data_IF_237858221165
#
_entry.id   IF_237858221165
#
_cell.length_a   1.000
_cell.length_b   1.000
_cell.length_c   1.000
_cell.angle_alpha   90.00
_cell.angle_beta   90.00
_cell.angle_gamma   90.00
#
_symmetry.space_group_name_H-M   'P 1'
#
loop_
_entity.id
_entity.type
_entity.pdbx_description
1 polymer ?
#
# COMPACT_ATOMS: atom_id res chain seq x y z
N UNK A 1 -52.76 -15.96 -21.77
CA UNK A 1 -52.27 -15.37 -20.90
C UNK A 1 -52.22 -15.37 -19.03
N UNK A 2 -52.75 -16.31 -18.58
CA UNK A 2 -52.99 -16.52 -17.19
C UNK A 2 -51.56 -17.53 -16.80
N UNK A 3 -51.01 -17.85 -17.57
CA UNK A 3 -49.61 -19.04 -17.06
C UNK A 3 -48.33 -18.03 -17.32
N UNK A 4 -48.46 -17.07 -17.81
CA UNK A 4 -47.09 -16.21 -17.89
C UNK A 4 -47.43 -15.40 -16.56
N UNK A 5 -48.76 -14.35 -16.44
CA UNK A 5 -48.01 -13.65 -15.15
C UNK A 5 -48.02 -14.51 -13.96
N UNK A 6 -48.84 -15.54 -14.08
CA UNK A 6 -48.61 -16.88 -12.39
C UNK A 6 -46.57 -17.11 -12.62
N UNK A 7 -46.19 -17.07 -13.75
CA UNK A 7 -44.85 -17.59 -14.05
C UNK A 7 -44.09 -16.41 -13.41
N UNK A 8 -44.22 -15.03 -14.10
CA UNK A 8 -43.68 -13.71 -13.94
C UNK A 8 -43.83 -13.68 -12.24
N UNK A 9 -45.20 -13.84 -11.28
CA UNK A 9 -45.04 -13.46 -10.17
C UNK A 9 -44.25 -14.60 -9.08
N UNK A 10 -43.86 -15.99 -9.75
CA UNK A 10 -43.14 -16.98 -9.39
C UNK A 10 -42.03 -16.28 -8.77
N UNK A 11 -41.52 -16.50 -10.49
CA UNK A 11 -39.93 -15.88 -10.69
C UNK A 11 -39.51 -14.60 -9.69
N UNK A 12 -40.61 -13.44 -9.53
CA UNK A 12 -40.29 -12.38 -9.10
C UNK A 12 -40.75 -12.33 -7.69
N UNK A 13 -41.15 -13.09 -6.62
CA UNK A 13 -41.10 -13.48 -5.15
C UNK A 13 -40.13 -14.36 -4.76
N UNK A 14 -39.78 -15.54 -5.91
CA UNK A 14 -38.63 -16.06 -5.53
C UNK A 14 -37.11 -15.48 -5.63
N UNK A 15 -36.95 -14.15 -6.94
CA UNK A 15 -35.87 -13.13 -6.63
C UNK A 15 -35.62 -12.47 -5.34
N UNK A 16 -36.81 -11.93 -5.07
CA UNK A 16 -37.12 -10.87 -3.85
C UNK A 16 -37.15 -11.80 -2.54
N UNK A 17 -36.75 -12.67 -2.55
CA UNK A 17 -36.99 -13.73 -1.08
C UNK A 17 -35.33 -14.37 -1.51
N UNK A 18 -34.87 -14.50 -2.19
CA UNK A 18 -33.36 -14.78 -2.10
C UNK A 18 -32.95 -13.18 -2.24
N UNK A 19 -33.24 -12.03 -2.62
CA UNK A 19 -32.94 -10.97 -1.78
C UNK A 19 -32.73 -10.50 -0.54
N UNK A 20 -33.84 -10.79 -0.14
CA UNK A 20 -33.55 -10.74 1.18
C UNK A 20 -33.36 -11.58 2.21
N UNK A 21 -32.88 -12.85 1.72
CA UNK A 21 -31.99 -13.95 2.42
C UNK A 21 -30.89 -12.89 2.52
N UNK A 22 -30.25 -12.58 0.94
CA UNK A 22 -28.86 -12.20 1.28
C UNK A 22 -28.78 -11.07 1.65
N UNK A 23 -29.38 -10.06 1.76
CA UNK A 23 -29.87 -8.95 2.65
C UNK A 23 -29.28 -9.80 4.24
N UNK A 24 -30.18 -10.60 4.72
CA UNK A 24 -30.27 -10.56 6.16
C UNK A 24 -28.99 -11.57 6.58
N UNK A 25 -28.28 -12.02 5.55
CA UNK A 25 -27.50 -12.74 5.98
C UNK A 25 -26.09 -12.19 5.98
N UNK A 26 -26.35 -10.56 5.06
CA UNK A 26 -25.15 -10.07 4.74
C UNK A 26 -24.50 -8.74 6.16
N UNK A 27 -23.35 -8.90 6.26
CA UNK A 27 -22.62 -7.60 7.03
C UNK A 27 -23.21 -6.31 6.51
N UNK A 28 -23.22 -5.33 7.22
CA UNK A 28 -23.58 -3.84 6.80
C UNK A 28 -22.57 -3.27 5.67
N UNK A 29 -21.26 -3.59 5.89
CA UNK A 29 -20.52 -3.25 4.48
C UNK A 29 -20.94 -4.32 3.70
N UNK A 30 -21.04 -5.10 3.37
CA UNK A 30 -21.18 -6.14 2.41
C UNK A 30 -22.19 -5.22 1.86
N UNK A 31 -23.77 -5.10 2.30
CA UNK A 31 -24.86 -4.45 2.05
C UNK A 31 -24.50 -3.07 1.47
N UNK A 32 -23.60 -2.19 1.69
CA UNK A 32 -23.16 -1.24 1.18
C UNK A 32 -22.63 -1.47 -0.38
N UNK A 33 -21.92 -2.32 -0.17
CA UNK A 33 -20.93 -2.63 -1.51
C UNK A 33 -22.07 -2.96 -2.25
N UNK A 34 -22.91 -4.24 -2.17
CA UNK A 34 -24.02 -4.70 -2.64
C UNK A 34 -25.02 -3.22 -3.45
N UNK A 35 -25.07 -2.15 -2.33
CA UNK A 35 -25.97 -1.48 -3.11
C UNK A 35 -25.15 -0.26 -3.94
N UNK A 36 -23.72 0.07 -3.98
CA UNK A 36 -23.02 0.80 -4.96
C UNK A 36 -22.43 -0.62 -6.06
N UNK A 37 -22.88 -1.40 -6.04
CA UNK A 37 -22.97 -2.38 -7.29
C UNK A 37 -24.21 -2.29 -8.12
N UNK A 38 -25.46 -2.35 -6.89
CA UNK A 38 -26.23 -2.07 -8.07
C UNK A 38 -26.98 -0.66 -8.14
N UNK A 39 -25.67 0.18 -8.02
CA UNK A 39 -26.11 1.54 -8.98
C UNK A 39 -27.16 2.33 -7.56
N UNK A 40 -27.18 1.84 -6.79
CA UNK A 40 -27.79 2.93 -5.24
C UNK A 40 -27.05 4.21 -5.03
N UNK A 41 -25.75 4.18 -4.99
CA UNK A 41 -24.64 4.79 -4.50
C UNK A 41 -23.39 5.26 -5.43
N UNK A 42 -23.15 6.04 -5.85
CA UNK A 42 -21.94 6.18 -6.85
C UNK A 42 -20.37 5.87 -6.35
N UNK A 43 -20.48 5.93 -5.02
CA UNK A 43 -19.19 4.87 -3.88
C UNK A 43 -19.91 4.41 -2.67
N UNK A 44 -18.64 3.67 -1.90
CA UNK A 44 -18.72 3.33 -0.76
C UNK A 44 -19.03 4.55 0.21
N UNK A 45 -18.12 5.55 0.12
CA UNK A 45 -17.81 6.76 1.00
C UNK A 45 -19.20 7.27 0.64
N UNK A 46 -20.44 7.71 -0.25
CA UNK A 46 -21.38 7.71 -0.24
C UNK A 46 -22.55 6.94 0.25
N UNK A 47 -22.19 5.69 0.43
CA UNK A 47 -23.07 4.91 0.99
C UNK A 47 -22.95 4.87 2.52
N UNK A 48 -21.74 5.18 2.47
CA UNK A 48 -21.21 4.93 4.68
C UNK A 48 -21.97 6.53 5.15
N UNK A 49 -21.78 7.40 4.49
CA UNK A 49 -22.58 8.70 4.77
C UNK A 49 -24.21 9.02 4.74
N UNK A 50 -24.53 8.02 3.95
CA UNK A 50 -26.09 7.97 3.38
C UNK A 50 -26.58 7.61 4.07
N UNK A 51 -26.12 6.51 4.67
CA UNK A 51 -26.67 4.54 5.22
C UNK A 51 -27.85 4.46 3.87
N UNK A 52 -29.07 3.65 4.75
CA UNK A 52 -30.09 3.04 4.07
C UNK A 52 -31.21 3.39 4.70
N UNK A 53 -32.07 4.32 4.35
CA UNK A 53 -33.36 4.16 5.25
C UNK A 53 -34.84 3.49 4.40
N UNK A 54 -35.87 3.72 4.17
CA UNK A 54 -37.05 2.96 3.56
C UNK A 54 -38.08 3.72 4.25
N UNK A 55 -39.05 4.06 3.64
CA UNK A 55 -40.46 5.34 4.33
C UNK A 55 -41.56 4.28 3.62
N UNK A 56 -42.56 3.64 4.19
CA UNK A 56 -43.57 3.13 4.04
C UNK A 56 -44.64 3.50 4.82
N UNK A 57 -45.88 2.96 4.45
CA UNK A 57 -46.98 3.50 5.05
C UNK A 57 -46.86 3.47 6.19
N UNK A 58 -46.31 2.94 7.55
CA UNK A 58 -46.39 2.57 8.73
C UNK A 58 -45.23 3.03 9.65
N UNK A 59 -44.31 3.89 8.64
CA UNK A 59 -43.05 4.85 9.07
C UNK A 59 -41.79 4.89 8.10
N UNK A 60 -40.68 5.31 8.96
CA UNK A 60 -39.29 5.29 8.01
C UNK A 60 -38.50 3.91 8.83
N UNK A 61 -38.13 3.11 8.50
CA UNK A 61 -36.77 2.04 8.61
C UNK A 61 -35.62 2.33 8.52
N UNK A 62 -34.61 2.61 9.41
CA UNK A 62 -33.29 2.38 8.64
C UNK A 62 -32.60 0.81 8.63
N UNK A 63 -32.42 0.55 7.64
CA UNK A 63 -32.16 -0.77 7.20
C UNK A 63 -30.17 -0.85 7.34
N UNK A 64 -29.93 0.43 7.30
CA UNK A 64 -28.35 0.87 7.69
C UNK A 64 -27.87 1.85 8.36
N UNK A 65 -27.42 1.92 9.51
CA UNK A 65 -27.13 2.95 9.96
C UNK A 65 -25.93 3.87 8.96
N UNK A 66 -26.21 5.60 9.19
CA UNK A 66 -25.17 6.22 8.75
C UNK A 66 -23.59 6.01 9.71
N UNK A 67 -22.42 6.25 9.25
CA UNK A 67 -21.58 6.24 9.65
C UNK A 67 -20.86 7.69 9.83
N UNK A 68 -20.19 7.66 10.83
CA UNK A 68 -19.88 9.25 11.39
C UNK A 68 -18.70 9.73 10.24
N UNK A 69 -18.40 10.75 9.36
CA UNK A 69 -17.72 10.87 8.35
C UNK A 69 -15.94 10.63 9.50
N UNK A 70 -15.38 10.33 8.85
CA UNK A 70 -14.25 9.98 9.12
C UNK A 70 -13.67 11.77 9.10
N UNK A 71 -13.59 12.04 10.26
CA UNK A 71 -13.06 13.82 10.42
C UNK A 71 -11.56 14.04 10.12
N UNK A 72 -11.29 14.43 8.74
CA UNK A 72 -10.35 15.02 7.87
C UNK A 72 -9.88 16.48 9.07
N UNK A 73 -8.97 15.94 9.59
CA UNK A 73 -7.95 16.61 10.31
C UNK A 73 -7.52 17.84 9.65
N UNK A 74 -8.67 18.93 9.70
CA UNK A 74 -7.81 20.42 9.41
C UNK A 74 -6.65 20.56 10.17
N UNK A 75 -5.40 20.46 9.30
CA UNK A 75 -4.41 21.22 10.19
C UNK A 75 -4.27 22.30 10.83
N UNK A 76 -4.19 22.75 11.96
CA UNK A 76 -3.97 23.74 12.57
C UNK A 76 -2.82 24.75 11.76
N UNK A 77 -3.58 26.21 11.65
CA UNK A 77 -2.98 27.18 10.83
C UNK A 77 -1.16 27.09 11.36
N UNK A 78 -0.34 27.10 10.59
CA UNK A 78 0.97 27.23 10.93
C UNK A 78 1.33 28.07 11.43
N UNK A 79 2.11 28.32 12.53
CA UNK A 79 2.55 29.35 12.94
C UNK A 79 3.25 30.30 12.46
N UNK A 80 2.86 31.94 12.24
CA UNK A 80 3.63 32.61 11.37
C UNK A 80 5.14 32.82 11.99
N UNK A 81 6.32 32.39 11.02
CA UNK A 81 7.45 32.65 11.41
C UNK A 81 7.90 34.08 12.11
N UNK A 82 7.57 35.00 12.75
CA UNK A 82 7.70 36.02 13.12
C UNK A 82 7.51 36.48 13.99
N UNK A 83 7.32 35.66 15.37
CA UNK A 83 6.75 36.27 16.23
C UNK A 83 6.87 35.02 17.28
N UNK A 84 8.15 34.81 17.82
CA UNK A 84 9.06 34.90 19.79
C UNK A 84 9.83 34.64 19.94
N UNK A 85 10.57 35.22 20.59
CA UNK A 85 11.71 36.27 21.39
C UNK A 85 11.04 35.19 22.77
N UNK A 86 11.47 34.61 23.78
CA UNK A 86 11.19 34.72 25.10
C UNK A 86 13.02 34.39 25.53
N UNK A 87 13.27 34.98 26.70
CA UNK A 87 14.89 35.41 26.86
C UNK A 87 15.43 33.94 27.60
N UNK A 88 16.37 33.78 27.27
CA UNK A 88 17.50 32.78 27.84
C UNK A 88 17.58 33.24 28.91
N UNK A 89 17.45 32.12 29.74
CA UNK A 89 17.88 32.26 31.34
C UNK A 89 19.33 31.37 31.28
N UNK A 90 20.14 32.05 31.78
CA UNK A 90 21.06 31.76 32.30
C UNK A 90 21.16 30.87 33.59
N UNK A 91 21.69 29.63 33.57
CA UNK A 91 21.60 28.90 35.05
C UNK A 91 23.11 28.45 35.10
N UNK A 92 23.35 29.30 35.96
CA UNK A 92 25.23 29.04 36.63
C UNK A 92 25.75 27.49 36.95
N UNK A 93 27.01 27.07 36.67
CA UNK A 93 27.38 26.10 37.31
C UNK A 93 27.49 26.66 38.79
N UNK A 94 27.27 25.31 39.82
CA UNK A 94 28.18 25.47 41.04
C UNK A 94 28.73 23.33 41.29
N UNK A 95 29.53 23.61 41.27
CA UNK A 95 30.06 22.02 41.46
C UNK A 95 30.15 21.68 42.56
N UNK A 96 30.41 20.21 42.90
CA UNK A 96 31.06 19.58 44.01
C UNK A 96 31.40 18.16 43.61
N UNK A 97 32.54 17.91 43.55
CA UNK A 97 33.69 16.55 43.57
C UNK A 97 33.12 15.95 44.42
N UNK A 98 33.22 14.51 43.94
CA UNK A 98 32.94 13.12 44.88
C UNK A 98 32.98 12.21 44.40
N UNK A 99 33.79 11.06 43.90
CA UNK A 99 33.53 10.06 43.90
C UNK A 99 33.43 8.80 42.95
N UNK A 100 34.74 8.26 42.38
CA UNK A 100 34.59 7.05 41.62
C UNK A 100 34.58 5.98 42.67
N UNK A 101 34.50 4.73 41.87
CA UNK A 101 35.36 3.62 40.79
C UNK A 101 34.35 2.88 40.08
N UNK A 102 34.62 3.01 39.11
CA UNK A 102 34.42 1.36 38.51
C UNK A 102 33.17 1.10 37.20
N UNK A 103 32.48 1.50 36.47
CA UNK A 103 32.48 0.22 34.91
C UNK A 103 33.30 0.58 33.54
N UNK A 104 33.74 0.10 33.28
CA UNK A 104 34.10 -0.42 31.95
C UNK A 104 33.06 0.99 30.65
N UNK A 105 33.67 1.96 29.90
CA UNK A 105 33.15 2.34 28.53
C UNK A 105 32.68 1.36 27.19
N UNK A 106 31.93 0.79 26.88
CA UNK A 106 32.16 0.40 25.49
C UNK A 106 32.41 1.74 24.75
N UNK A 107 33.50 1.62 24.02
CA UNK A 107 34.10 2.72 22.46
C UNK A 107 32.98 2.45 21.36
N UNK A 108 32.56 3.59 21.30
CA UNK A 108 31.99 3.47 19.74
C UNK A 108 32.52 3.20 18.87
N UNK A 109 32.27 1.98 18.32
CA UNK A 109 32.22 1.68 16.82
C UNK A 109 31.43 0.62 16.64
N UNK A 110 30.92 0.25 15.37
CA UNK A 110 29.92 -1.08 14.62
C UNK A 110 28.63 -0.74 15.50
N UNK A 111 28.08 0.37 14.99
CA UNK A 111 26.44 -0.31 14.76
C UNK A 111 26.62 -0.67 13.41
N UNK A 112 26.79 -2.13 13.55
CA UNK A 112 26.12 -3.03 12.41
C UNK A 112 25.09 -2.37 11.38
N UNK A 113 25.05 -2.31 9.94
CA UNK A 113 23.77 -2.21 9.76
C UNK A 113 22.84 -3.46 9.49
N UNK A 114 21.54 -2.93 10.19
CA UNK A 114 21.42 -3.74 10.19
C UNK A 114 19.76 -4.06 8.82
N UNK A 115 20.50 -4.96 8.48
CA UNK A 115 19.66 -4.99 6.93
C UNK A 115 18.68 -4.92 7.13
N UNK A 116 17.38 -4.03 5.90
CA UNK A 116 15.92 -4.16 5.64
C UNK A 116 16.14 -4.62 4.80
N UNK A 117 15.74 -5.88 4.36
CA UNK A 117 15.42 -6.67 3.08
C UNK A 117 16.86 -6.32 1.94
N UNK A 118 16.79 -6.65 0.69
CA UNK A 118 17.47 -6.17 -0.25
C UNK A 118 18.11 -4.87 -0.38
N UNK A 119 18.18 -4.10 0.63
CA UNK A 119 18.05 -2.46 0.38
C UNK A 119 19.04 -1.92 2.02
N UNK A 120 19.40 -0.84 1.70
CA UNK A 120 20.63 0.08 3.11
C UNK A 120 18.97 0.47 3.60
N UNK A 121 19.74 1.00 5.09
CA UNK A 121 18.43 1.15 6.07
C UNK A 121 18.27 2.59 5.20
N UNK A 122 16.97 3.02 5.16
CA UNK A 122 16.18 4.21 4.80
C UNK A 122 16.80 5.41 6.03
N UNK A 123 16.97 5.05 6.80
CA UNK A 123 17.26 6.15 8.08
C UNK A 123 18.49 6.27 7.70
N UNK A 124 19.47 5.67 7.58
CA UNK A 124 20.60 6.04 7.61
C UNK A 124 21.34 6.20 6.54
N UNK A 125 20.94 6.60 5.57
CA UNK A 125 21.45 7.25 4.15
C UNK A 125 20.83 8.85 3.67
N UNK A 126 20.11 9.40 5.15
CA UNK A 126 19.03 10.65 4.96
C UNK A 126 18.21 10.68 3.84
N UNK A 127 17.09 11.68 4.14
CA UNK A 127 16.22 11.88 3.45
C UNK A 127 16.71 11.72 1.61
N UNK A 128 16.46 10.71 1.05
CA UNK A 128 16.45 10.44 -0.53
C UNK A 128 16.67 11.88 -1.16
N UNK A 129 17.67 12.55 -1.25
CA UNK A 129 18.23 13.82 -2.50
C UNK A 129 17.18 13.79 -3.43
N UNK A 130 15.74 14.08 -3.99
CA UNK A 130 15.37 14.52 -4.92
C UNK A 130 13.66 15.42 -4.56
N UNK A 131 13.70 16.32 -4.28
CA UNK A 131 12.27 16.70 -4.51
C UNK A 131 11.57 16.08 -5.79
N UNK A 132 10.27 15.81 -5.29
CA UNK A 132 9.40 15.67 -5.93
C UNK A 132 9.11 16.83 -7.22
N UNK A 133 9.66 16.36 -8.47
CA UNK A 133 8.82 16.98 -9.86
C UNK A 133 7.35 16.20 -10.15
N UNK A 134 6.65 17.58 -9.02
CA UNK A 134 5.27 17.36 -9.62
C UNK A 134 5.74 17.77 -10.60
N UNK A 135 5.06 16.71 -11.52
CA UNK A 135 4.73 17.03 -12.82
C UNK A 135 3.56 18.02 -12.59
N UNK A 136 3.47 19.13 -13.26
CA UNK A 136 2.59 20.33 -13.48
C UNK A 136 1.37 19.73 -14.39
N UNK A 137 0.03 19.58 -13.50
CA UNK A 137 -0.86 19.17 -14.43
C UNK A 137 -1.14 19.75 -15.60
N UNK A 138 -1.30 18.48 -16.48
CA UNK A 138 -0.66 18.41 -18.03
C UNK A 138 -2.56 19.27 -17.98
N UNK A 139 -2.57 20.71 -18.55
CA UNK A 139 -3.73 20.77 -19.09
C UNK A 139 -4.40 20.79 -20.36
N UNK A 140 -5.15 19.45 -20.56
CA UNK A 140 -6.19 18.74 -21.32
C UNK A 140 -6.69 19.75 -22.04
N UNK A 141 -6.58 20.52 -22.89
CA UNK A 141 -7.50 21.45 -24.25
C UNK A 141 -8.51 20.38 -24.44
N UNK A 142 -9.83 20.47 -24.37
CA UNK A 142 -10.90 19.81 -24.93
C UNK A 142 -11.57 21.31 -26.08
N UNK A 143 -11.02 20.86 -27.17
CA UNK A 143 -11.52 22.30 -28.40
C UNK A 143 -12.08 21.52 -29.77
N UNK A 144 -13.01 22.61 -30.71
CA UNK A 144 -13.33 21.85 -31.56
C UNK A 144 -12.48 22.44 -32.61
N UNK A 145 -11.97 21.84 -33.62
CA UNK A 145 -11.20 22.20 -34.79
C UNK A 145 -12.08 23.00 -35.74
N UNK A 146 -11.54 23.71 -36.90
CA UNK A 146 -12.04 24.26 -37.96
C UNK A 146 -13.03 23.23 -38.85
N UNK A 147 -12.52 22.05 -38.47
CA UNK A 147 -13.38 20.98 -39.45
C UNK A 147 -14.75 20.35 -38.70
N UNK A 148 -14.81 21.46 -37.18
CA UNK A 148 -16.16 20.35 -36.68
C UNK A 148 -16.01 19.41 -35.40
N UNK A 149 -14.54 18.93 -35.55
CA UNK A 149 -14.17 17.82 -34.56
C UNK A 149 -14.09 18.11 -33.45
N UNK A 150 -13.82 17.39 -32.65
CA UNK A 150 -13.71 17.10 -30.96
C UNK A 150 -12.38 16.95 -30.76
N UNK A 151 -11.56 17.75 -30.29
CA UNK A 151 -9.56 17.80 -29.95
C UNK A 151 -9.77 17.45 -29.09
N UNK A 152 -8.78 16.47 -28.74
CA UNK A 152 -8.09 16.71 -26.89
C UNK A 152 -6.79 16.68 -27.43
N UNK A 153 -5.89 17.79 -26.79
CA UNK A 153 -4.91 18.17 -26.74
C UNK A 153 -4.05 18.59 -25.33
N UNK A 154 -2.85 17.93 -25.27
CA UNK A 154 -1.85 18.81 -24.13
C UNK A 154 -1.14 20.78 -24.46
N UNK A 155 -1.44 20.72 -25.86
CA UNK A 155 -1.25 21.97 -26.21
C UNK A 155 -2.31 22.81 -26.57
N UNK A 156 -1.84 24.14 -26.19
CA UNK A 156 -3.10 25.24 -26.22
C UNK A 156 -3.57 25.15 -27.79
N UNK A 157 -4.65 25.58 -28.53
CA UNK A 157 -5.31 25.38 -29.42
C UNK A 157 -4.63 27.15 -30.11
N UNK A 158 -4.75 26.79 -31.42
CA UNK A 158 -4.56 28.01 -32.48
C UNK A 158 -5.74 28.63 -32.15
N UNK A 159 -5.70 30.32 -32.14
CA UNK A 159 -6.49 31.57 -32.09
C UNK A 159 -7.36 30.96 -32.61
N UNK A 160 -8.17 30.80 -33.63
CA UNK A 160 -9.21 30.12 -34.52
C UNK A 160 -10.55 29.03 -34.21
N UNK A 161 -9.55 28.37 -33.06
CA UNK A 161 -10.38 27.09 -32.38
C UNK A 161 -11.64 27.59 -31.63
N UNK A 162 -12.81 26.72 -31.53
CA UNK A 162 -13.81 27.36 -30.43
C UNK A 162 -13.98 27.13 -29.28
N UNK A 163 -14.66 26.98 -28.49
CA UNK A 163 -15.21 26.77 -27.18
C UNK A 163 -13.92 26.20 -26.27
N UNK A 164 -12.76 26.36 -25.77
CA UNK A 164 -11.78 25.88 -24.92
C UNK A 164 -12.62 25.41 -23.57
N UNK A 165 -12.48 24.05 -23.43
CA UNK A 165 -12.35 23.73 -22.07
C UNK A 165 -11.41 23.35 -21.43
N UNK A 166 -10.53 23.59 -20.64
CA UNK A 166 -9.67 23.30 -20.09
C UNK A 166 -9.92 22.44 -19.06
N UNK A 167 -9.93 20.70 -19.54
CA UNK A 167 -9.89 20.07 -18.57
C UNK A 167 -8.62 19.99 -17.92
N UNK A 168 -7.88 20.18 -16.72
CA UNK A 168 -7.16 19.76 -15.49
C UNK A 168 -7.58 18.38 -15.29
N UNK A 169 -7.06 17.72 -16.21
CA UNK A 169 -6.84 15.71 -16.14
C UNK A 169 -5.82 15.72 -15.02
N UNK A 170 -7.01 15.47 -13.79
CA UNK A 170 -6.62 14.93 -12.72
C UNK A 170 -5.63 13.34 -13.09
N UNK A 171 -4.89 13.19 -13.78
CA UNK A 171 -4.14 12.16 -14.42
C UNK A 171 -3.12 11.95 -13.95
N UNK A 172 -2.61 10.76 -12.79
CA UNK A 172 -1.97 10.27 -11.87
C UNK A 172 -2.53 11.71 -10.62
N UNK A 173 -2.67 10.27 -9.24
CA UNK A 173 -2.20 11.06 -8.11
C UNK A 173 -0.70 11.39 -7.96
N UNK A 174 -0.66 13.00 -8.02
CA UNK A 174 0.36 13.43 -8.24
C UNK A 174 1.92 13.09 -6.81
N UNK A 175 1.90 11.69 -6.18
CA UNK A 175 2.46 11.10 -5.39
C UNK A 175 3.79 10.48 -5.75
N UNK A 176 3.93 10.39 -7.32
CA UNK A 176 4.96 9.89 -7.50
C UNK A 176 5.61 10.24 -9.14
N UNK A 177 6.58 10.16 -9.40
CA UNK A 177 7.07 10.38 -10.45
C UNK A 177 8.43 9.48 -10.74
N UNK A 178 8.51 8.77 -12.17
CA UNK A 178 9.94 7.94 -12.34
C UNK A 178 10.61 8.71 -13.32
N UNK A 179 12.03 7.77 -13.73
CA UNK A 179 12.74 8.22 -14.53
C UNK A 179 12.99 6.65 -15.36
N UNK A 180 12.60 6.40 -16.33
CA UNK A 180 13.07 5.43 -16.74
C UNK A 180 14.49 4.77 -17.75
N UNK A 181 15.21 3.86 -17.30
CA UNK A 181 16.49 3.42 -17.69
C UNK A 181 16.29 1.65 -18.35
N UNK A 182 16.39 1.43 -19.45
CA UNK A 182 16.01 0.41 -20.38
C UNK A 182 17.52 0.08 -21.18
N UNK A 183 18.56 -0.59 -20.15
CA UNK A 183 19.97 -1.11 -20.29
C UNK A 183 20.09 -2.26 -21.59
N UNK A 184 19.79 -2.11 -22.39
CA UNK A 184 20.26 -3.22 -23.48
C UNK A 184 19.07 -3.31 -23.93
N UNK A 185 17.78 -2.70 -23.80
CA UNK A 185 16.36 -3.23 -24.21
C UNK A 185 15.76 -2.50 -24.93
N UNK A 186 15.24 -2.85 -25.77
CA UNK A 186 14.27 -2.21 -26.26
C UNK A 186 12.84 -2.35 -25.93
N UNK A 187 11.87 -1.59 -25.28
CA UNK A 187 10.87 -2.05 -24.37
C UNK A 187 9.79 -2.69 -25.56
N UNK A 188 8.98 -3.84 -25.49
CA UNK A 188 7.67 -3.91 -26.04
C UNK A 188 6.27 -2.73 -26.25
N UNK A 189 6.40 -2.74 -27.49
CA UNK A 189 4.84 -1.95 -27.53
C UNK A 189 4.13 -1.45 -26.48
N UNK A 190 3.69 -0.71 -25.76
CA UNK A 190 2.90 -0.66 -24.16
C UNK A 190 3.79 -0.76 -23.23
N UNK A 191 4.42 -1.58 -23.35
CA UNK A 191 5.48 -2.09 -21.96
C UNK A 191 5.63 -0.89 -20.72
N UNK A 192 6.10 -0.16 -21.42
CA UNK A 192 6.38 0.86 -20.70
C UNK A 192 4.90 2.16 -19.74
N UNK A 193 4.27 1.85 -20.88
CA UNK A 193 2.57 2.14 -19.99
C UNK A 193 2.08 1.61 -19.38
N UNK A 194 1.87 -0.19 -19.52
CA UNK A 194 1.74 -0.77 -18.82
C UNK A 194 2.72 -0.35 -17.47
N UNK A 195 3.72 -0.54 -17.42
CA UNK A 195 4.22 -0.58 -16.42
C UNK A 195 4.71 1.10 -15.69
N UNK A 196 3.75 2.11 -15.99
CA UNK A 196 3.31 3.48 -15.72
C UNK A 196 2.47 3.09 -14.79
N UNK A 197 1.23 2.45 -15.29
CA UNK A 197 -0.30 2.18 -14.73
C UNK A 197 0.38 1.18 -13.40
N UNK A 198 0.95 0.20 -13.48
CA UNK A 198 1.59 -0.94 -12.56
C UNK A 198 2.00 0.07 -11.27
N UNK A 199 2.82 1.37 -11.25
CA UNK A 199 3.69 1.85 -10.40
C UNK A 199 2.23 2.69 -9.91
N UNK A 200 1.92 3.49 -10.57
CA UNK A 200 0.39 4.14 -10.43
C UNK A 200 -0.49 3.51 -9.20
N UNK A 201 -0.84 2.40 -9.54
CA UNK A 201 -1.39 1.55 -8.98
C UNK A 201 -0.25 0.81 -7.65
N UNK A 202 0.46 0.62 -7.49
CA UNK A 202 1.37 0.71 -6.20
C UNK A 202 0.85 1.97 -5.38
N UNK A 203 1.07 3.10 -6.05
CA UNK A 203 1.18 4.19 -5.01
C UNK A 203 0.06 4.42 -4.33
N UNK A 204 -1.09 4.21 -5.26
CA UNK A 204 -2.50 4.28 -5.14
C UNK A 204 -3.21 3.36 -4.03
N UNK A 205 -3.07 1.95 -4.27
CA UNK A 205 -3.08 0.73 -2.91
C UNK A 205 -2.13 1.38 -1.69
N UNK A 206 -1.10 1.85 -1.84
CA UNK A 206 -0.34 2.17 -0.45
C UNK A 206 -0.77 3.24 0.47
N UNK A 207 -1.17 4.05 -0.07
CA UNK A 207 -1.17 5.55 -0.16
C UNK A 207 -2.98 5.59 0.53
N UNK A 208 -3.81 5.26 -0.88
CA UNK A 208 -5.37 5.31 -0.57
C UNK A 208 -5.81 4.30 -0.35
N UNK A 209 -5.72 2.74 -0.49
CA UNK A 209 -6.48 1.85 -0.58
C UNK A 209 -6.15 1.80 1.58
N UNK A 210 -4.74 1.86 1.79
CA UNK A 210 -4.12 1.35 2.68
C UNK A 210 -3.95 2.63 4.02
N UNK A 211 -5.23 3.70 3.78
CA UNK A 211 -5.16 4.62 3.98
C UNK A 211 -3.91 5.55 4.59
N UNK A 212 -2.94 5.76 4.10
CA UNK A 212 -1.54 5.90 4.40
C UNK A 212 -1.59 8.06 4.38
N UNK A 213 -1.13 8.47 5.64
CA UNK A 213 -1.61 10.06 5.52
C UNK A 213 -0.63 10.93 5.56
N UNK A 214 -0.61 12.23 4.67
CA UNK A 214 0.55 12.93 4.87
C UNK A 214 2.03 12.63 3.90
N UNK A 215 1.35 11.74 2.87
CA UNK A 215 2.65 10.86 1.99
C UNK A 215 2.86 12.36 1.35
N UNK A 216 4.07 12.50 1.05
CA UNK A 216 5.14 13.41 0.61
C UNK A 216 5.06 12.55 -0.90
N UNK A 217 4.94 13.16 -2.49
CA UNK A 217 5.51 12.42 -3.74
C UNK A 217 6.71 11.91 -3.46
N UNK A 218 7.17 10.93 -4.50
CA UNK A 218 8.67 10.34 -4.93
C UNK A 218 8.83 10.36 -5.73
N UNK A 219 10.19 10.91 -6.36
CA UNK A 219 10.57 10.66 -7.60
C UNK A 219 11.43 9.49 -6.65
N UNK A 220 11.54 8.69 -8.13
CA UNK A 220 11.82 7.13 -8.33
C UNK A 220 12.67 6.69 -9.49
N UNK A 221 13.51 5.81 -9.82
CA UNK A 221 14.51 5.93 -10.91
C UNK A 221 14.76 4.20 -11.31
N UNK A 222 13.89 4.10 -12.17
CA UNK A 222 13.55 2.40 -11.86
C UNK A 222 14.57 2.23 -13.56
N UNK A 223 15.96 1.22 -13.36
CA UNK A 223 16.37 0.98 -14.22
C UNK A 223 16.18 -0.60 -14.99
N UNK A 224 15.93 -1.13 -15.99
CA UNK A 224 15.63 -2.56 -16.53
C UNK A 224 17.16 -3.09 -17.60
N UNK A 225 17.42 -3.97 -16.70
CA UNK A 225 18.40 -4.40 -16.93
C UNK A 225 18.23 -6.00 -18.18
N UNK A 226 18.24 -5.88 -19.48
CA UNK A 226 18.38 -7.05 -20.28
C UNK A 226 19.51 -8.23 -19.89
N UNK A 227 20.65 -7.88 -19.49
CA UNK A 227 21.67 -8.97 -19.94
C UNK A 227 21.85 -9.31 -18.54
N UNK A 228 21.50 -10.71 -17.77
CA UNK A 228 21.80 -11.02 -16.96
C UNK A 228 22.96 -11.32 -16.08
N UNK A 229 24.43 -11.33 -16.57
CA UNK A 229 25.28 -10.89 -16.19
C UNK A 229 26.00 -9.21 -15.72
N UNK A 230 25.40 -8.42 -16.89
CA UNK A 230 25.19 -7.05 -16.32
C UNK A 230 24.31 -6.97 -15.17
N UNK A 231 23.53 -7.14 -14.68
CA UNK A 231 22.25 -7.34 -13.65
C UNK A 231 23.47 -8.00 -12.63
N UNK A 232 24.09 -9.06 -12.77
CA UNK A 232 24.49 -9.53 -11.65
C UNK A 232 25.66 -8.78 -10.91
N UNK A 233 26.09 -8.47 -12.09
CA UNK A 233 27.36 -7.35 -11.88
C UNK A 233 26.87 -6.13 -10.97
N UNK A 234 25.83 -5.65 -11.35
CA UNK A 234 25.20 -4.76 -10.59
C UNK A 234 24.57 -5.11 -9.30
N UNK A 235 23.92 -5.88 -8.77
CA UNK A 235 23.60 -6.41 -7.40
C UNK A 235 24.81 -6.54 -7.07
N UNK A 236 26.43 -7.20 -7.24
CA UNK A 236 27.24 -7.36 -6.42
C UNK A 236 28.11 -6.22 -6.18
N UNK A 237 28.03 -5.36 -6.85
CA UNK A 237 28.57 -4.03 -7.12
C UNK A 237 27.04 -3.16 -5.63
N UNK A 238 26.61 -3.51 -5.69
CA UNK A 238 25.40 -2.99 -4.76
C UNK A 238 25.28 -4.11 -3.06
N UNK A 239 26.54 -5.23 -3.19
CA UNK A 239 26.50 -5.98 -2.12
C UNK A 239 25.74 -7.12 -1.78
N UNK A 240 24.65 -7.27 -2.93
CA UNK A 240 23.57 -8.00 -2.85
C UNK A 240 23.80 -9.49 -3.90
N UNK A 241 23.52 -10.24 -3.56
CA UNK A 241 22.93 -11.63 -4.48
C UNK A 241 21.70 -11.59 -4.47
N UNK A 242 20.91 -11.01 -5.45
CA UNK A 242 19.69 -11.30 -6.17
C UNK A 242 19.74 -11.63 -7.37
N UNK A 243 18.92 -12.15 -8.05
CA UNK A 243 18.43 -12.79 -9.27
C UNK A 243 17.67 -11.95 -10.19
N UNK A 244 16.42 -11.71 -9.60
CA UNK A 244 15.32 -10.59 -9.94
C UNK A 244 15.39 -9.29 -9.95
N UNK A 245 15.40 -8.88 -8.89
CA UNK A 245 15.55 -7.23 -9.01
C UNK A 245 16.00 -6.78 -7.44
N UNK A 246 16.48 -5.83 -7.07
CA UNK A 246 16.99 -4.84 -6.14
C UNK A 246 16.56 -3.22 -5.97
N UNK A 247 16.73 -3.16 -4.81
CA UNK A 247 16.72 -1.40 -4.74
C UNK A 247 17.78 -0.30 -3.91
N UNK A 248 17.80 0.24 -4.06
CA UNK A 248 18.55 1.39 -2.92
C UNK A 248 17.92 2.80 -3.04
N UNK A 249 17.81 3.28 -1.70
CA UNK A 249 16.86 4.68 -1.08
C UNK A 249 18.30 5.64 -1.49
N UNK A 250 18.89 5.40 -1.26
CA UNK A 250 20.28 6.93 -1.24
C UNK A 250 19.81 7.43 -2.87
N UNK A 251 19.50 7.28 -3.83
CA UNK A 251 19.25 7.59 -4.78
C UNK A 251 17.53 7.26 -5.78
N UNK A 252 16.81 6.56 -4.91
CA UNK A 252 15.64 5.84 -4.88
C UNK A 252 15.22 5.19 -6.23
N UNK A 253 16.49 4.09 -6.28
CA UNK A 253 17.16 3.50 -7.73
C UNK A 253 15.90 2.27 -7.03
N UNK A 254 14.99 1.35 -8.26
CA UNK A 254 14.78 0.43 -8.55
C UNK A 254 15.79 -0.35 -9.72
N UNK A 255 16.10 -1.88 -9.67
CA UNK A 255 17.24 -2.61 -10.61
C UNK A 255 16.33 -3.52 -10.95
N UNK A 256 15.66 -3.80 -11.90
CA UNK A 256 15.10 -5.10 -12.05
C UNK A 256 15.87 -5.81 -13.41
N UNK A 257 16.20 -6.96 -13.52
CA UNK A 257 16.38 -7.79 -14.32
C UNK A 257 15.10 -8.04 -15.55
N UNK A 258 15.55 -8.34 -16.54
CA UNK A 258 14.65 -8.16 -17.74
C UNK A 258 14.04 -9.65 -17.95
N UNK A 259 13.34 -10.33 -17.51
CA UNK A 259 12.72 -11.79 -17.52
C UNK A 259 11.45 -12.15 -18.28
N UNK A 260 11.31 -11.59 -19.24
CA UNK A 260 9.70 -10.95 -20.35
C UNK A 260 8.95 -9.97 -19.47
N UNK A 261 7.88 -9.88 -20.28
CA UNK A 261 7.23 -8.52 -20.07
C UNK A 261 6.51 -8.65 -18.37
N UNK A 262 5.28 -9.74 -17.90
CA UNK A 262 5.09 -9.72 -16.49
C UNK A 262 5.67 -9.44 -15.51
N UNK A 263 6.97 -10.99 -15.64
CA UNK A 263 7.72 -10.86 -14.47
C UNK A 263 8.44 -10.18 -14.23
N UNK A 264 9.00 -8.90 -15.33
CA UNK A 264 9.59 -7.82 -14.63
C UNK A 264 8.57 -6.77 -14.64
N UNK A 265 7.79 -6.66 -14.73
CA UNK A 265 6.50 -5.61 -14.07
C UNK A 265 6.25 -6.12 -13.01
N UNK A 266 6.35 -7.28 -12.16
CA UNK A 266 5.76 -7.67 -11.22
C UNK A 266 6.74 -7.23 -9.91
N UNK A 267 8.04 -7.78 -10.29
CA UNK A 267 9.16 -7.63 -9.69
C UNK A 267 9.79 -5.99 -9.27
N UNK A 268 9.35 -5.03 -10.90
CA UNK A 268 9.19 -3.42 -10.36
C UNK A 268 8.62 -3.32 -9.65
N UNK A 269 6.97 -3.59 -9.31
CA UNK A 269 5.78 -3.71 -8.09
C UNK A 269 6.62 -3.54 -7.35
N UNK A 270 7.07 -4.67 -6.95
CA UNK A 270 8.11 -5.11 -5.18
C UNK A 270 8.60 -3.93 -5.15
N UNK A 271 9.86 -3.88 -5.69
CA UNK A 271 11.02 -2.86 -5.47
C UNK A 271 10.70 -1.77 -5.36
N UNK A 272 9.74 -1.10 -6.06
CA UNK A 272 8.96 0.05 -5.97
C UNK A 272 7.87 0.14 -4.52
N UNK A 273 7.44 -0.67 -3.81
CA UNK A 273 6.88 -0.58 -3.16
C UNK A 273 7.86 -0.44 -1.79
N UNK A 274 9.33 -0.58 -1.60
CA UNK A 274 9.79 -0.73 -1.09
C UNK A 274 10.57 0.86 -0.88
N UNK A 275 10.59 0.98 -1.72
CA UNK A 275 11.00 2.62 -1.93
C UNK A 275 10.30 3.48 -1.37
N UNK A 276 8.51 3.49 -2.13
CA UNK A 276 7.85 4.02 -1.28
C UNK A 276 7.67 3.86 0.24
N UNK A 277 7.78 2.62 0.58
CA UNK A 277 6.95 2.61 1.99
C UNK A 277 8.75 2.85 2.76
N UNK A 278 9.87 3.08 2.50
CA UNK A 278 11.07 3.27 3.24
C UNK A 278 11.26 4.82 3.10
N UNK A 279 10.69 5.99 2.07
CA UNK A 279 10.52 7.22 1.77
C UNK A 279 9.20 7.66 2.84
N UNK A 280 8.31 7.02 3.13
CA UNK A 280 7.04 7.59 3.69
C UNK A 280 7.03 6.85 5.17
N UNK A 281 7.36 5.74 5.51
CA UNK A 281 7.77 5.40 6.98
C UNK A 281 9.05 5.19 7.48
N UNK A 282 10.16 5.10 7.06
CA UNK A 282 11.77 4.88 7.23
C UNK A 282 11.71 3.03 7.79
N UNK A 283 12.50 3.11 8.51
CA UNK A 283 12.32 1.39 9.09
C UNK A 283 10.97 0.90 9.17
N UNK A 284 10.35 0.11 8.76
CA UNK A 284 9.14 -0.61 8.40
C UNK A 284 9.62 -2.27 8.28
N UNK A 285 8.94 -3.28 9.54
CA UNK A 285 9.11 -4.15 9.97
C UNK A 285 9.48 -5.16 8.80
N UNK A 286 10.11 -6.26 9.12
CA UNK A 286 10.63 -6.82 8.08
C UNK A 286 9.22 -7.72 7.37
N UNK A 287 8.38 -8.31 8.05
CA UNK A 287 7.40 -9.00 7.56
C UNK A 287 6.54 -8.35 6.86
N UNK A 288 6.26 -7.00 7.36
CA UNK A 288 5.23 -6.20 6.67
C UNK A 288 5.94 -5.36 5.80
N UNK A 289 7.17 -5.21 5.30
CA UNK A 289 7.13 -4.58 4.13
C UNK A 289 7.88 -5.35 3.16
N UNK A 290 8.33 -6.89 3.12
CA UNK A 290 8.38 -7.95 2.22
C UNK A 290 6.66 -8.00 2.19
N UNK A 291 6.06 -8.52 3.30
CA UNK A 291 4.66 -8.76 2.87
C UNK A 291 3.77 -7.73 2.02
N UNK A 292 3.89 -6.54 2.52
CA UNK A 292 2.71 -5.68 1.68
C UNK A 292 4.00 -5.70 0.14
N UNK A 293 5.13 -5.69 -0.41
CA UNK A 293 5.49 -5.92 -1.57
C UNK A 293 5.36 -7.21 -2.43
N UNK A 294 5.24 -8.37 -1.24
CA UNK A 294 4.93 -9.47 -2.19
C UNK A 294 3.40 -9.63 -2.63
N UNK A 295 2.58 -8.25 -2.23
CA UNK A 295 1.06 -8.42 -2.47
C UNK A 295 1.34 -7.81 -3.28
N UNK A 296 1.48 -6.80 -3.55
CA UNK A 296 1.67 -5.73 -4.70
C UNK A 296 2.18 -6.43 -6.22
N UNK A 297 3.54 -7.45 -6.15
CA UNK A 297 4.12 -7.61 -7.29
C UNK A 297 3.00 -8.89 -7.82
N UNK A 298 1.77 -9.52 -7.13
CA UNK A 298 0.58 -10.06 -7.52
C UNK A 298 -0.89 -9.48 -7.73
N UNK A 299 -0.23 -8.18 -7.25
CA UNK A 299 -1.45 -7.26 -8.14
C UNK A 299 -1.95 -7.32 -9.62
N UNK A 300 -2.53 -7.09 -10.17
CA UNK A 300 -3.33 -6.40 -11.57
C UNK A 300 -4.21 -5.70 -11.24
N UNK A 301 -3.47 -4.49 -11.81
CA UNK A 301 -3.94 -3.15 -11.97
C UNK A 301 -4.80 -2.73 -12.99
N UNK A 302 -6.22 -2.47 -12.93
CA UNK A 302 -7.35 -1.75 -13.99
C UNK A 302 -7.29 -0.64 -13.48
N UNK A 303 -8.29 -0.14 -14.57
CA UNK A 303 -8.23 1.27 -14.57
C UNK A 303 -9.12 2.23 -13.22
N UNK A 304 -10.00 1.13 -12.45
CA UNK A 304 -11.14 1.50 -11.43
C UNK A 304 -11.12 0.47 -10.00
N UNK A 305 -10.04 -0.75 -10.57
CA UNK A 305 -9.89 -1.93 -8.92
C UNK A 305 -8.76 -2.45 -9.35
N UNK A 306 -8.30 -3.06 -8.60
CA UNK A 306 -6.87 -3.67 -8.29
C UNK A 306 -7.16 -5.53 -7.54
N UNK A 307 -6.99 -6.93 -8.23
CA UNK A 307 -6.83 -7.72 -7.79
C UNK A 307 -5.71 -8.53 -7.36
N UNK A 308 -5.35 -9.15 -6.01
CA UNK A 308 -4.16 -9.75 -5.93
C UNK A 308 -4.79 -11.32 -5.39
N UNK A 309 -4.28 -12.14 -6.51
CA UNK A 309 -4.73 -13.41 -6.33
C UNK A 309 -3.89 -14.07 -5.27
N UNK A 310 -4.58 -14.87 -4.24
CA UNK A 310 -3.85 -15.74 -3.45
C UNK A 310 -2.74 -17.36 -4.29
N UNK A 311 -1.97 -16.97 -4.07
CA UNK A 311 -0.42 -18.23 -4.72
C UNK A 311 -1.32 -19.65 -3.94
N UNK A 312 -2.18 -21.01 -4.88
CA UNK A 312 -2.37 -21.99 -3.87
C UNK A 312 -1.41 -22.91 -3.71
N UNK A 313 -0.09 -22.54 -4.21
CA UNK A 313 0.86 -23.65 -4.07
C UNK A 313 1.54 -23.32 -2.68
N UNK A 314 1.94 -21.78 -2.23
CA UNK A 314 2.41 -21.36 -1.39
C UNK A 314 2.01 -21.18 -0.14
N UNK A 315 0.33 -21.31 -0.49
CA UNK A 315 -0.71 -21.56 0.73
C UNK A 315 -0.65 -23.12 1.20
N UNK A 316 -0.63 -24.13 0.24
CA UNK A 316 -0.17 -25.47 0.56
C UNK A 316 0.99 -25.55 0.83
N UNK A 317 2.20 -25.44 0.91
CA UNK A 317 3.20 -25.26 1.37
C UNK A 317 3.30 -25.06 2.97
N UNK A 318 2.99 -23.51 3.09
CA UNK A 318 2.83 -22.81 4.21
C UNK A 318 1.95 -24.12 5.63
N UNK A 319 0.61 -24.31 4.71
CA UNK A 319 -0.43 -25.48 5.48
C UNK A 319 0.83 -26.67 6.12
N UNK A 320 1.47 -27.27 5.07
CA UNK A 320 2.09 -28.49 5.38
C UNK A 320 3.36 -27.63 6.60
N UNK A 321 3.84 -26.59 6.46
CA UNK A 321 5.05 -26.87 7.35
C UNK A 321 3.89 -26.30 8.92
N UNK A 322 2.67 -25.48 8.93
CA UNK A 322 1.68 -25.33 10.24
C UNK A 322 1.64 -26.76 10.47
N UNK A 323 1.50 -27.24 10.01
CA UNK A 323 0.55 -29.05 10.64
C UNK A 323 2.09 -30.12 11.14
N UNK A 324 3.43 -30.06 10.66
CA UNK A 324 4.03 -30.17 10.87
C UNK A 324 4.84 -29.60 12.05
N UNK A 325 4.55 -28.61 13.10
CA UNK A 325 5.26 -27.80 13.45
C UNK A 325 6.62 -26.99 13.40
N UNK A 326 6.64 -26.39 12.02
CA UNK A 326 7.98 -26.34 11.66
C UNK A 326 8.18 -24.61 10.99
N UNK A 327 7.05 -24.32 11.54
CA UNK A 327 6.56 -22.76 11.18
C UNK A 327 7.04 -21.73 12.75
N UNK A 328 8.18 -21.09 12.79
CA UNK A 328 8.38 -20.22 13.49
C UNK A 328 7.20 -19.20 14.18
N UNK A 329 7.27 -19.03 15.86
CA UNK A 329 5.85 -18.43 16.49
C UNK A 329 5.74 -17.35 15.83
N UNK A 330 4.51 -16.96 16.07
CA UNK A 330 4.23 -15.94 15.57
C UNK A 330 5.51 -14.21 15.97
N UNK A 331 5.16 -14.52 17.21
CA UNK A 331 6.32 -13.50 18.01
C UNK A 331 7.52 -13.33 17.23
N UNK A 332 8.26 -14.45 17.64
CA UNK A 332 9.55 -14.90 16.86
C UNK A 332 9.29 -14.13 15.20
N UNK A 333 8.39 -14.84 14.69
CA UNK A 333 8.75 -13.87 13.09
C UNK A 333 8.03 -12.85 12.86
N UNK A 334 7.16 -12.01 14.07
CA UNK A 334 7.12 -10.46 13.44
C UNK A 334 8.75 -9.77 14.05
N UNK A 335 8.91 -10.37 15.25
CA UNK A 335 10.17 -9.55 15.58
C UNK A 335 11.71 -10.32 14.79
N UNK A 336 11.48 -11.13 13.69
CA UNK A 336 12.58 -11.70 13.40
C UNK A 336 13.55 -10.97 11.92
N UNK A 337 14.86 -10.75 11.99
CA UNK A 337 15.83 -9.84 11.19
C UNK A 337 16.30 -10.99 10.09
N UNK A 338 16.96 -10.23 8.80
CA UNK A 338 16.93 -10.30 7.57
C UNK A 338 18.38 -11.97 7.98
N UNK A 339 18.99 -11.81 9.13
CA UNK A 339 19.80 -13.65 9.54
C UNK A 339 18.76 -14.15 9.91
N UNK A 340 17.69 -14.65 10.40
CA UNK A 340 16.83 -15.29 10.37
C UNK A 340 16.22 -15.87 9.49
N UNK A 341 15.59 -14.55 8.29
CA UNK A 341 14.82 -15.22 7.10
C UNK A 341 16.18 -16.20 6.32
N UNK A 342 17.56 -15.78 6.06
CA UNK A 342 18.09 -16.52 5.68
C UNK A 342 18.30 -17.86 6.42
N UNK A 343 18.32 -17.63 7.46
CA UNK A 343 18.44 -19.41 8.23
C UNK A 343 16.95 -20.24 7.85
N UNK A 344 15.75 -19.55 7.99
CA UNK A 344 14.87 -20.54 7.52
C UNK A 344 14.77 -20.51 5.79
N UNK A 345 15.20 -19.77 5.40
CA UNK A 345 15.03 -19.90 3.92
C UNK A 345 13.75 -19.13 3.57
N UNK A 346 14.05 -18.60 2.39
CA UNK A 346 12.86 -17.69 1.30
C UNK A 346 11.50 -18.32 1.09
N UNK A 347 11.39 -19.80 0.92
CA UNK A 347 10.21 -20.39 0.43
C UNK A 347 9.03 -20.67 1.19
N UNK A 348 10.26 -20.22 2.73
CA UNK A 348 8.77 -20.33 4.18
C UNK A 348 8.80 -18.63 4.38
N UNK A 349 9.60 -18.31 4.92
CA UNK A 349 9.64 -16.68 4.98
C UNK A 349 8.79 -15.63 4.30
N UNK A 350 9.18 -15.36 3.06
CA UNK A 350 8.17 -14.69 2.40
C UNK A 350 6.52 -15.06 2.11
N UNK A 351 5.98 -16.46 1.79
CA UNK A 351 4.57 -16.73 2.07
C UNK A 351 4.61 -16.47 3.39
N UNK A 352 4.95 -16.70 4.10
CA UNK A 352 4.42 -16.20 5.57
C UNK A 352 4.20 -14.94 6.47
N UNK A 353 5.06 -13.95 5.62
CA UNK A 353 4.77 -12.71 5.83
C UNK A 353 3.43 -12.21 4.91
N UNK A 354 3.50 -12.36 3.53
CA UNK A 354 2.66 -12.56 2.78
C UNK A 354 1.14 -12.94 3.06
N UNK A 355 1.47 -14.26 3.77
CA UNK A 355 -0.04 -14.62 4.29
C UNK A 355 -0.08 -13.74 5.23
N UNK A 356 0.29 -13.33 6.12
CA UNK A 356 -0.10 -12.41 7.38
C UNK A 356 -0.54 -10.50 6.91
N UNK A 357 0.10 -10.17 5.94
CA UNK A 357 -0.47 -9.16 5.31
C UNK A 357 -1.73 -9.15 4.52
N UNK A 358 -2.03 -10.71 3.93
CA UNK A 358 -2.82 -11.05 2.84
C UNK A 358 -4.34 -11.21 3.94
N UNK A 359 -3.89 -11.80 5.12
CA UNK A 359 -4.91 -12.76 6.12
C UNK A 359 -5.47 -11.13 6.45
N UNK A 360 -4.83 -10.06 7.15
CA UNK A 360 -4.95 -8.50 7.75
C UNK A 360 -5.83 -8.17 6.55
N UNK A 361 -5.55 -7.56 5.00
CA UNK A 361 -5.88 -7.40 3.94
C UNK A 361 -7.43 -7.56 3.96
N UNK A 362 -8.03 -8.58 3.82
CA UNK A 362 -9.23 -9.33 3.39
C UNK A 362 -9.90 -8.51 3.99
N UNK A 363 -10.60 -8.78 5.47
CA UNK A 363 -11.41 -7.54 6.12
C UNK A 363 -10.98 -6.67 6.35
N UNK A 364 -12.06 -5.69 5.95
CA UNK A 364 -11.71 -4.19 6.17
C UNK A 364 -11.30 -4.22 8.03
N UNK A 365 -12.21 -4.65 8.82
CA UNK A 365 -11.57 -4.41 10.30
C UNK A 365 -10.68 -4.83 10.69
N UNK A 366 -9.44 -6.21 9.96
CA UNK A 366 -8.10 -6.05 10.18
C UNK A 366 -7.41 -5.04 9.39
N UNK A 367 -7.49 -4.48 8.25
CA UNK A 367 -6.96 -3.77 7.09
C UNK A 367 -6.87 -2.43 8.42
N UNK A 368 -7.90 -2.27 9.08
CA UNK A 368 -7.59 -1.28 10.10
C UNK A 368 -6.38 -0.87 11.16
N UNK A 369 -6.27 -2.20 11.30
CA UNK A 369 -4.86 -2.84 12.22
C UNK A 369 -3.57 -2.37 11.50
N UNK A 370 -3.67 -2.83 9.71
CA UNK A 370 -2.68 -2.60 8.92
C UNK A 370 -2.75 -0.76 8.66
N UNK A 371 -3.84 -0.26 8.03
CA UNK A 371 -3.58 1.19 8.60
C UNK A 371 -3.28 1.92 9.39
N UNK A 372 -3.64 1.22 10.39
CA UNK A 372 -3.09 2.07 11.97
C UNK A 372 -1.65 2.14 12.10
N UNK A 373 -1.18 0.66 12.08
CA UNK A 373 0.03 0.31 11.95
C UNK A 373 1.40 1.15 11.09
N UNK A 374 0.69 1.20 10.01
CA UNK A 374 1.02 2.58 8.55
C UNK A 374 1.50 3.47 9.57
N UNK A 375 0.38 3.74 9.80
CA UNK A 375 0.25 5.62 10.19
C UNK A 375 0.91 5.43 11.32
N UNK A 376 1.25 4.83 12.81
CA UNK A 376 2.11 4.99 13.49
C UNK A 376 3.66 4.74 13.21
N UNK A 377 3.65 3.77 12.20
CA UNK A 377 4.96 3.94 11.62
C UNK A 377 6.02 5.22 10.93
N UNK A 378 4.72 5.66 10.11
CA UNK A 378 4.94 7.22 9.17
C UNK A 378 5.56 8.43 10.60
N UNK A 379 4.47 8.73 11.83
CA UNK A 379 4.80 9.27 12.77
C UNK A 379 6.20 9.31 13.56
N UNK A 380 6.04 7.87 13.10
CA UNK A 380 8.08 7.34 13.98
C UNK A 380 8.40 7.53 12.79
N UNK A 381 8.78 8.34 12.15
CA UNK A 381 9.40 7.80 10.98
C UNK A 381 10.88 8.20 11.12
N UNK A 382 11.99 7.18 11.48
CA UNK A 382 12.81 6.81 11.80
C UNK A 382 13.60 6.95 13.08
N UNK A 383 12.88 6.97 13.82
CA UNK A 383 12.46 6.95 15.76
C UNK A 383 12.06 5.25 16.03
N UNK A 384 12.50 5.17 17.19
CA UNK A 384 12.13 3.65 17.31
C UNK A 384 10.67 3.72 18.14
N UNK A 385 10.23 2.71 17.25
CA UNK A 385 8.75 2.09 17.04
C UNK A 385 8.69 0.77 17.89
N UNK A 386 8.06 0.05 18.69
CA UNK A 386 7.30 -0.91 19.20
C UNK A 386 6.43 -1.70 18.53
N UNK A 387 6.32 -2.10 17.08
CA UNK A 387 5.46 -2.64 16.79
C UNK A 387 4.71 -4.03 17.10
N UNK A 388 5.30 -4.69 17.89
CA UNK A 388 5.03 -5.84 18.51
C UNK A 388 4.26 -5.32 19.90
N UNK A 389 4.53 -4.41 20.62
CA UNK A 389 3.58 -3.85 21.76
C UNK A 389 2.53 -3.37 20.98
N UNK A 390 2.41 -2.52 19.74
CA UNK A 390 1.57 -1.71 19.15
C UNK A 390 0.32 -2.99 18.77
N UNK A 391 0.75 -3.94 18.21
CA UNK A 391 -0.02 -5.23 17.63
C UNK A 391 -0.89 -5.78 19.00
N UNK A 392 0.49 -5.72 20.09
CA UNK A 392 -0.58 -6.69 21.19
C UNK A 392 -1.77 -5.80 21.83
N UNK A 393 -1.39 -4.44 21.77
CA UNK A 393 -2.43 -4.06 22.10
C UNK A 393 -3.93 -3.22 21.05
N UNK A 394 -3.24 -3.45 19.69
CA UNK A 394 -4.44 -3.08 19.02
C UNK A 394 -5.09 -4.41 17.92
N UNK A 395 -4.73 -5.67 18.14
CA UNK A 395 -5.18 -6.26 17.31
C UNK A 395 -6.22 -6.95 18.70
N UNK A 396 -7.76 -7.59 18.16
CA UNK A 396 -8.33 -7.94 18.94
C UNK A 396 -7.77 -9.13 19.70
N UNK A 397 -7.54 -9.61 20.84
CA UNK A 397 -7.46 -10.71 21.73
C UNK A 397 -5.90 -10.76 21.65
N UNK A 398 -4.68 -9.98 21.42
CA UNK A 398 -3.17 -9.35 21.09
C UNK A 398 -2.95 -10.17 20.33
N UNK A 399 -1.50 -10.46 19.95
CA UNK A 399 -0.80 -11.39 18.96
C UNK A 399 -1.23 -12.77 19.20
N UNK A 400 -1.75 -13.71 20.22
CA UNK A 400 -2.41 -14.86 21.02
C UNK A 400 -3.92 -14.82 19.95
N UNK A 401 -4.25 -13.85 19.78
CA UNK A 401 -5.57 -13.12 19.32
C UNK A 401 -5.21 -13.29 17.42
N UNK A 402 -4.62 -12.35 16.94
CA UNK A 402 -3.79 -12.60 15.91
C UNK A 402 -3.07 -14.12 15.12
N UNK A 403 -2.40 -14.99 15.93
CA UNK A 403 -2.39 -15.65 15.79
C UNK A 403 -3.26 -17.03 15.29
N UNK A 404 -4.25 -17.08 16.28
CA UNK A 404 -5.33 -18.23 16.38
C UNK A 404 -5.98 -17.72 15.13
N UNK A 405 -5.92 -16.44 14.83
CA UNK A 405 -7.21 -16.02 13.58
C UNK A 405 -6.65 -16.30 12.11
N UNK A 406 -5.07 -15.78 12.17
CA UNK A 406 -4.39 -16.30 11.07
C UNK A 406 -4.62 -17.52 10.83
N UNK A 407 -4.49 -18.58 11.46
CA UNK A 407 -4.32 -19.73 11.50
C UNK A 407 -5.42 -20.73 11.17
N UNK A 408 -6.32 -20.40 11.84
CA UNK A 408 -7.78 -20.49 11.00
C UNK A 408 -8.18 -19.85 9.79
N UNK A 409 -7.42 -18.85 9.35
CA UNK A 409 -7.81 -18.23 7.82
C UNK A 409 -6.99 -19.10 6.80
N UNK A 410 -5.45 -19.55 7.21
CA UNK A 410 -4.72 -20.34 6.45
C UNK A 410 -5.41 -21.67 6.19
N UNK A 411 -5.93 -22.40 7.04
CA UNK A 411 -6.32 -23.35 6.76
C UNK A 411 -8.48 -23.56 6.06
N UNK A 412 -8.38 -22.27 6.11
CA UNK A 412 -9.96 -21.58 5.02
C UNK A 412 -8.99 -21.49 3.75
N UNK A 413 -10.57 -21.65 2.74
CA UNK A 413 -10.18 -20.93 1.56
C UNK A 413 -9.77 -19.17 1.42
N UNK A 414 -8.55 -18.90 1.05
CA UNK A 414 -7.79 -18.08 0.65
C UNK A 414 -8.56 -17.44 -0.18
N UNK A 415 -9.89 -16.33 -0.19
CA UNK A 415 -10.35 -15.38 -1.36
C UNK A 415 -9.24 -14.46 -1.44
N UNK A 416 -9.14 -13.90 -2.93
CA UNK A 416 -8.46 -12.92 -3.21
C UNK A 416 -8.88 -11.75 -2.72
N UNK A 417 -7.80 -10.54 -2.82
CA UNK A 417 -7.87 -9.55 -2.10
C UNK A 417 -8.60 -8.66 -3.60
N UNK A 418 -9.33 -7.50 -3.19
CA UNK A 418 -10.31 -6.75 -4.00
C UNK A 418 -10.24 -5.32 -3.35
N UNK A 419 -9.39 -4.31 -4.29
CA UNK A 419 -9.47 -3.17 -4.23
C UNK A 419 -9.96 -2.04 -5.05
#
# INVERSE_FOLDING_TARGET
MHQWIASLLRISIAVLSVVAIAWALSTDDQRRRLLVRFGLFDSLAQAELAGLRIIGPVGEWELLPKLPPISRYIAPPQPDPGRSRLPEQQLTHRGSEGGRPGASTPSGADAASHGVGHGADPCAVGVARNPSRARRPTEIHRYVDSKGRMVFSDHAPSADAGEVLAVQADASVGRFSADYDFDGLTPPLGFQHQLEIDLDGVFHFLADDLGLRGVQPVHLRLKIIKDQRRFAQAAAGAGLSTNSGFYTHRNNLAVVRWMGDEPTRAVARHEIAHLALGNWLGRTPLWLNEGLAEIVEKMRFQQNFATALAPPQRLDHLRRLARAGQLPALRTFLESERADWDRWGDDMAYPYAWSLVHFLLQEPARQRTVTRLLNELATHRCRMFDDIAFLEGDYAGGLSGLNRDWRRWLFAEAAPLHF
#
